data_IF_448165936030
#
_entry.id   IF_448165936030
#
_cell.length_a   1.000
_cell.length_b   1.000
_cell.length_c   1.000
_cell.angle_alpha   90.00
_cell.angle_beta   90.00
_cell.angle_gamma   90.00
#
_symmetry.space_group_name_H-M   'P 1'
#
loop_
_entity.id
_entity.type
_entity.pdbx_description
1 polymer ?
#
# COMPACT_ATOMS: atom_id res chain seq x y z
N UNK A 1 -32.97 49.64 15.70
CA UNK A 1 -33.74 49.28 16.87
C UNK A 1 -34.36 49.93 17.72
N UNK A 2 -36.01 49.96 18.02
CA UNK A 2 -36.32 50.40 19.15
C UNK A 2 -36.03 50.57 20.68
N UNK A 3 -35.92 51.31 21.68
CA UNK A 3 -35.10 51.06 22.51
C UNK A 3 -36.07 50.77 23.62
N UNK A 4 -35.94 49.22 23.28
CA UNK A 4 -36.67 48.71 24.81
C UNK A 4 -36.32 49.35 26.27
N UNK A 5 -37.56 49.57 26.85
CA UNK A 5 -37.36 50.59 28.03
C UNK A 5 -37.05 49.46 29.10
N UNK A 6 -35.62 49.02 30.11
CA UNK A 6 -35.27 48.84 30.91
C UNK A 6 -35.94 48.86 32.27
N UNK A 7 -35.90 47.82 32.89
CA UNK A 7 -36.88 47.87 33.84
C UNK A 7 -36.12 47.72 35.20
N UNK A 8 -35.84 48.05 36.48
CA UNK A 8 -34.76 47.41 37.17
C UNK A 8 -35.92 46.90 38.20
N UNK A 9 -35.00 45.49 38.29
CA UNK A 9 -35.51 45.13 39.59
C UNK A 9 -34.91 45.70 41.19
N UNK A 10 -35.45 44.84 42.15
CA UNK A 10 -34.47 45.30 43.55
C UNK A 10 -33.28 44.18 43.32
N UNK A 11 -32.84 44.13 42.88
CA UNK A 11 -31.65 43.34 42.91
C UNK A 11 -30.44 44.31 42.02
N UNK A 12 -29.16 44.83 42.60
CA UNK A 12 -28.21 45.64 41.94
C UNK A 12 -28.08 44.78 40.76
N UNK A 13 -27.52 45.46 39.55
CA UNK A 13 -27.34 45.38 38.42
C UNK A 13 -28.42 44.49 37.61
N UNK A 14 -29.24 43.60 37.85
CA UNK A 14 -30.68 43.07 37.40
C UNK A 14 -31.53 43.86 36.73
N UNK A 15 -31.86 43.55 35.66
CA UNK A 15 -33.24 44.20 34.93
C UNK A 15 -33.57 43.46 33.97
N UNK A 16 -34.59 43.64 33.43
CA UNK A 16 -35.73 43.17 32.72
C UNK A 16 -36.17 44.19 31.48
N UNK A 17 -36.23 43.89 30.23
CA UNK A 17 -37.15 44.29 29.05
C UNK A 17 -38.37 43.31 29.12
N UNK A 18 -39.90 44.05 28.63
CA UNK A 18 -40.77 43.46 28.08
C UNK A 18 -40.64 42.61 26.69
N UNK A 19 -40.56 41.82 26.55
CA UNK A 19 -40.67 40.93 25.13
C UNK A 19 -41.92 40.02 24.85
N UNK A 20 -41.65 38.98 23.81
CA UNK A 20 -42.64 38.00 23.84
C UNK A 20 -42.11 36.89 23.65
N UNK A 21 -42.46 35.69 24.48
CA UNK A 21 -42.65 34.70 24.34
C UNK A 21 -42.79 33.78 22.51
N UNK A 22 -41.96 32.71 22.87
CA UNK A 22 -41.99 31.79 21.74
C UNK A 22 -43.67 31.53 21.37
N UNK A 23 -44.23 31.75 22.10
CA UNK A 23 -45.80 31.42 21.93
C UNK A 23 -46.54 32.71 21.55
N UNK A 24 -46.26 34.00 21.67
CA UNK A 24 -46.78 35.32 21.65
C UNK A 24 -47.04 35.55 22.74
N UNK A 25 -47.02 35.43 24.14
CA UNK A 25 -47.47 35.99 25.36
C UNK A 25 -46.04 37.12 25.80
N UNK A 26 -47.09 38.06 26.35
CA UNK A 26 -45.48 39.01 27.21
C UNK A 26 -44.70 38.02 28.45
N UNK A 27 -43.25 38.60 28.03
CA UNK A 27 -42.26 37.76 28.89
C UNK A 27 -41.27 38.68 29.48
N UNK A 28 -40.74 38.77 30.35
CA UNK A 28 -39.81 39.31 30.81
C UNK A 28 -38.60 39.01 30.29
N UNK A 29 -37.82 39.52 30.24
CA UNK A 29 -36.24 39.43 29.22
C UNK A 29 -35.33 39.43 30.47
N UNK A 30 -34.25 39.01 31.44
CA UNK A 30 -33.97 39.52 32.58
C UNK A 30 -32.63 39.42 31.81
N UNK A 31 -31.65 40.90 31.96
CA UNK A 31 -30.28 40.73 31.59
C UNK A 31 -29.82 41.40 32.95
N UNK A 32 -28.30 41.19 33.47
CA UNK A 32 -27.23 41.23 34.13
C UNK A 32 -26.33 42.45 33.95
N UNK A 33 -25.85 43.03 34.37
CA UNK A 33 -24.88 44.08 34.32
C UNK A 33 -23.58 44.12 35.35
N UNK A 34 -22.50 43.96 35.06
CA UNK A 34 -21.51 43.48 36.54
C UNK A 34 -19.81 43.97 35.55
N UNK A 35 -18.73 44.25 36.32
CA UNK A 35 -18.02 44.15 36.17
C UNK A 35 -16.47 43.21 36.38
N UNK A 36 -15.91 42.59 34.96
CA UNK A 36 -14.99 41.51 35.27
C UNK A 36 -13.81 42.47 34.71
N UNK A 37 -12.94 41.81 35.08
CA UNK A 37 -11.20 42.58 34.31
C UNK A 37 -11.30 43.95 33.87
N UNK A 38 -11.57 44.90 34.84
CA UNK A 38 -11.75 46.52 34.45
C UNK A 38 -12.72 46.62 33.41
N UNK A 39 -13.90 45.78 32.70
CA UNK A 39 -14.53 46.28 31.90
C UNK A 39 -16.23 45.71 32.54
N UNK A 40 -17.01 46.46 32.15
CA UNK A 40 -18.66 46.31 32.43
C UNK A 40 -18.99 45.45 31.04
N UNK A 41 -19.50 44.79 31.99
CA UNK A 41 -20.37 43.39 31.03
C UNK A 41 -21.84 43.45 31.45
N UNK A 42 -22.47 43.37 30.14
CA UNK A 42 -23.79 43.11 30.36
C UNK A 42 -24.63 42.16 29.35
N UNK A 43 -25.16 41.38 29.92
CA UNK A 43 -25.46 40.14 28.88
C UNK A 43 -26.83 39.58 29.88
N UNK A 44 -27.59 39.01 29.02
CA UNK A 44 -28.73 38.27 29.18
C UNK A 44 -28.62 36.95 29.92
N UNK A 45 -29.50 37.24 30.71
CA UNK A 45 -29.10 36.11 32.03
C UNK A 45 -30.50 34.73 31.56
N UNK A 46 -31.65 35.22 30.82
CA UNK A 46 -32.87 34.33 30.39
C UNK A 46 -33.58 34.81 30.22
N UNK A 47 -35.03 33.99 29.68
CA UNK A 47 -36.15 34.56 29.65
C UNK A 47 -37.22 34.20 30.82
N UNK A 48 -38.04 34.80 31.24
CA UNK A 48 -38.86 34.52 32.58
C UNK A 48 -39.78 33.07 32.27
N UNK A 49 -40.21 32.71 30.95
CA UNK A 49 -40.47 31.31 30.60
C UNK A 49 -40.08 30.25 30.43
N UNK A 50 -38.75 30.51 29.62
CA UNK A 50 -38.16 29.71 29.00
C UNK A 50 -37.06 28.63 29.55
N UNK A 51 -36.58 30.07 30.75
CA UNK A 51 -35.09 29.79 31.47
C UNK A 51 -35.81 29.97 32.79
N UNK A 52 -37.48 29.72 33.18
CA UNK A 52 -37.53 29.76 34.52
C UNK A 52 -37.28 31.15 35.04
N UNK A 53 -36.53 32.37 34.34
CA UNK A 53 -35.72 33.09 35.15
C UNK A 53 -36.48 34.41 36.05
N UNK A 54 -36.01 34.55 37.07
CA UNK A 54 -36.41 35.39 38.16
C UNK A 54 -35.44 36.36 38.83
N UNK A 55 -35.51 37.35 39.14
CA UNK A 55 -34.38 38.38 39.57
C UNK A 55 -33.77 37.62 40.35
N UNK A 56 -34.02 36.82 41.41
CA UNK A 56 -33.06 36.17 42.02
C UNK A 56 -31.77 35.22 41.46
N UNK A 57 -32.71 34.45 40.89
CA UNK A 57 -31.60 33.63 40.07
C UNK A 57 -30.81 34.35 38.84
N UNK A 58 -31.19 35.61 37.95
CA UNK A 58 -30.57 36.47 37.56
C UNK A 58 -29.12 37.13 38.13
N UNK A 59 -29.67 37.55 39.58
CA UNK A 59 -28.60 38.29 40.79
C UNK A 59 -27.70 36.76 41.04
N UNK A 60 -28.14 35.73 41.40
CA UNK A 60 -27.05 34.34 41.19
C UNK A 60 -26.01 34.21 40.11
N UNK A 61 -26.42 34.28 39.09
CA UNK A 61 -26.15 34.13 37.62
C UNK A 61 -24.58 35.10 37.42
N UNK A 62 -25.85 36.23 37.93
CA UNK A 62 -24.51 37.12 38.15
C UNK A 62 -23.49 37.48 39.09
N UNK A 63 -23.31 36.86 40.41
CA UNK A 63 -22.95 36.63 41.51
C UNK A 63 -21.73 35.65 41.25
N UNK A 64 -22.08 34.03 39.98
CA UNK A 64 -21.11 33.53 39.44
C UNK A 64 -19.91 33.72 38.24
N UNK A 65 -20.83 34.66 37.70
CA UNK A 65 -19.75 35.78 36.60
C UNK A 65 -18.80 36.22 37.33
N UNK A 66 -19.27 37.22 38.22
CA UNK A 66 -18.00 37.61 38.89
C UNK A 66 -17.05 36.83 39.58
N UNK A 67 -17.57 35.89 40.17
CA UNK A 67 -16.58 35.05 41.17
C UNK A 67 -15.72 33.93 40.01
N UNK A 68 -16.08 34.38 38.27
CA UNK A 68 -15.37 33.11 37.38
C UNK A 68 -16.21 31.77 37.25
N UNK A 69 -16.91 31.55 38.36
CA UNK A 69 -17.70 30.11 38.29
C UNK A 69 -18.15 29.82 37.06
N UNK A 70 -18.95 30.17 36.54
CA UNK A 70 -19.50 30.14 35.17
C UNK A 70 -19.14 31.07 34.14
N UNK A 71 -18.85 30.78 32.59
CA UNK A 71 -18.81 30.98 31.57
C UNK A 71 -19.56 32.01 30.80
N UNK A 72 -19.60 33.16 30.46
CA UNK A 72 -20.66 33.95 29.92
C UNK A 72 -20.97 32.92 28.25
N UNK A 73 -22.66 33.35 28.02
CA UNK A 73 -23.30 32.46 26.58
C UNK A 73 -22.02 32.75 24.88
N UNK A 74 -21.58 34.11 25.49
CA UNK A 74 -20.27 34.25 24.65
C UNK A 74 -19.01 33.55 24.67
N UNK A 75 -18.64 33.50 26.09
CA UNK A 75 -17.44 32.72 26.15
C UNK A 75 -17.39 31.37 25.97
N UNK A 76 -18.72 30.99 25.97
CA UNK A 76 -18.89 29.40 26.24
C UNK A 76 -18.90 29.12 24.25
N UNK A 77 -19.55 30.08 23.85
CA UNK A 77 -19.29 30.21 22.22
C UNK A 77 -18.35 29.87 21.53
N UNK A 78 -17.64 30.87 21.70
CA UNK A 78 -15.95 31.26 21.29
C UNK A 78 -15.16 30.60 21.94
N UNK A 79 -15.52 29.81 22.90
CA UNK A 79 -15.10 28.23 23.47
C UNK A 79 -15.50 26.99 22.53
N UNK A 80 -16.33 26.90 22.48
CA UNK A 80 -17.01 25.94 21.39
C UNK A 80 -16.68 25.86 20.25
N UNK A 81 -16.56 27.36 19.96
CA UNK A 81 -16.44 27.23 18.08
C UNK A 81 -14.55 27.29 18.22
N UNK A 82 -13.78 27.79 18.86
CA UNK A 82 -12.42 27.42 19.32
C UNK A 82 -12.36 25.44 19.31
N UNK A 83 -13.05 25.15 20.18
CA UNK A 83 -12.65 23.70 20.09
C UNK A 83 -13.10 23.10 18.83
N UNK A 84 -14.01 23.52 18.19
CA UNK A 84 -14.44 23.02 16.81
C UNK A 84 -13.31 23.52 15.69
N UNK A 85 -12.68 24.68 15.90
CA UNK A 85 -11.63 24.76 14.80
C UNK A 85 -10.67 24.66 15.41
N UNK A 86 -10.32 23.70 16.08
CA UNK A 86 -8.83 23.29 17.12
C UNK A 86 -9.24 22.14 16.15
N UNK A 87 -9.84 21.43 16.49
CA UNK A 87 -10.58 20.04 16.23
C UNK A 87 -10.70 19.48 14.42
N UNK A 88 -11.09 20.90 14.07
CA UNK A 88 -10.89 20.64 12.57
C UNK A 88 -9.02 21.31 11.70
N UNK A 89 -8.53 21.52 12.95
CA UNK A 89 -7.14 21.86 12.35
C UNK A 89 -5.88 20.53 12.01
N UNK A 90 -6.61 19.52 13.56
CA UNK A 90 -5.98 18.95 13.96
C UNK A 90 -5.64 17.40 12.45
N UNK A 91 -4.22 16.98 12.23
CA UNK A 91 -3.79 16.34 11.12
C UNK A 91 -3.87 14.98 11.62
N UNK A 92 -5.01 14.61 11.87
CA UNK A 92 -5.10 12.91 12.38
C UNK A 92 -4.66 11.92 11.13
N UNK A 93 -4.58 10.70 11.48
CA UNK A 93 -4.06 9.57 10.16
C UNK A 93 -5.64 9.72 8.85
N UNK A 94 -7.01 9.83 9.69
CA UNK A 94 -8.01 9.66 9.08
C UNK A 94 -8.02 10.61 7.75
N UNK A 95 -7.85 11.90 8.42
CA UNK A 95 -7.03 13.44 7.64
C UNK A 95 -6.04 13.45 6.76
N UNK A 96 -5.37 12.91 6.99
CA UNK A 96 -3.45 12.41 6.35
C UNK A 96 -3.63 11.13 5.61
N UNK A 97 -4.73 10.49 5.47
CA UNK A 97 -5.19 9.39 4.82
C UNK A 97 -5.87 10.36 3.16
N UNK A 98 -7.04 10.66 3.77
CA UNK A 98 -7.51 11.26 2.68
C UNK A 98 -6.78 12.22 1.69
N UNK A 99 -6.10 13.32 2.27
CA UNK A 99 -4.97 13.96 1.62
C UNK A 99 -3.75 13.16 0.64
N UNK A 100 -3.77 12.14 1.74
CA UNK A 100 -1.99 11.54 1.17
C UNK A 100 -2.76 10.58 -0.45
N UNK A 101 -4.00 9.80 -0.15
CA UNK A 101 -4.60 10.02 -1.61
C UNK A 101 -5.13 10.37 -2.69
N UNK A 102 -5.34 11.49 -2.48
CA UNK A 102 -6.34 13.32 -2.98
C UNK A 102 -5.11 13.66 -3.61
N UNK A 103 -4.00 13.48 -3.35
CA UNK A 103 -2.42 13.52 -3.90
C UNK A 103 -1.53 12.90 -5.33
N UNK A 104 -2.45 11.89 -5.02
CA UNK A 104 -1.87 10.63 -5.31
C UNK A 104 -2.82 9.75 -6.31
N UNK A 105 -3.78 10.03 -7.16
CA UNK A 105 -4.92 9.06 -7.74
C UNK A 105 -4.53 8.34 -8.73
N UNK A 106 -3.11 7.95 -9.12
CA UNK A 106 -2.51 7.14 -9.85
C UNK A 106 -1.89 5.84 -8.85
N UNK A 107 -1.64 6.46 -8.32
CA UNK A 107 -0.72 4.85 -6.72
C UNK A 107 -1.02 3.69 -7.43
N UNK A 108 -0.14 2.85 -8.13
CA UNK A 108 -0.03 1.68 -7.92
C UNK A 108 -0.23 0.77 -6.78
N UNK A 109 -1.58 0.27 -6.42
CA UNK A 109 -1.71 -0.68 -4.90
C UNK A 109 -2.52 0.50 -4.30
N UNK A 110 -3.36 1.36 -4.61
CA UNK A 110 -3.86 1.91 -3.63
C UNK A 110 -4.98 1.36 -3.17
N UNK A 111 -5.74 0.75 -3.74
CA UNK A 111 -6.69 -0.11 -2.86
C UNK A 111 -6.24 -1.48 -2.29
N UNK A 112 -5.32 -1.27 -2.50
CA UNK A 112 -4.60 -2.39 -0.95
C UNK A 112 -4.11 -1.95 -0.04
N UNK A 113 -3.46 -0.56 -0.34
CA UNK A 113 -2.86 0.39 1.02
C UNK A 113 -4.60 0.74 1.71
N UNK A 114 -5.22 1.35 1.07
CA UNK A 114 -6.50 1.71 1.48
C UNK A 114 -6.98 0.35 2.43
N UNK A 115 -7.72 -0.53 1.75
CA UNK A 115 -8.10 -1.85 2.60
C UNK A 115 -6.98 -2.26 4.08
N UNK A 116 -6.00 -1.91 3.74
CA UNK A 116 -4.90 -2.02 5.01
C UNK A 116 -4.76 -0.97 6.14
N UNK A 117 -5.22 0.34 5.43
CA UNK A 117 -5.65 1.86 6.41
C UNK A 117 -6.93 1.35 7.29
N UNK A 118 -7.81 1.25 6.26
CA UNK A 118 -9.43 0.72 6.28
C UNK A 118 -9.41 -0.24 7.98
N UNK A 119 -8.73 -1.19 7.52
CA UNK A 119 -8.90 -2.71 8.34
C UNK A 119 -7.96 -2.85 9.53
N UNK A 120 -6.85 -2.24 9.43
CA UNK A 120 -5.99 -2.12 10.71
C UNK A 120 -4.84 -1.11 10.85
N UNK A 121 -5.29 0.22 10.48
CA UNK A 121 -3.96 1.52 11.06
C UNK A 121 -5.63 2.60 11.59
N UNK A 122 -6.85 2.45 10.69
CA UNK A 122 -8.22 3.81 11.37
C UNK A 122 -8.54 3.32 12.18
N UNK A 123 -8.85 2.00 12.73
CA UNK A 123 -9.70 2.08 13.93
C UNK A 123 -8.64 1.70 15.21
N UNK A 124 -7.72 1.93 14.98
CA UNK A 124 -6.72 2.16 16.66
C UNK A 124 -6.05 3.77 16.53
N UNK A 125 -5.27 4.13 15.13
CA UNK A 125 -5.10 5.64 15.43
C UNK A 125 -5.82 6.78 14.11
N UNK A 126 -6.90 5.94 13.82
CA UNK A 126 -7.88 7.33 12.83
C UNK A 126 -7.77 9.03 13.13
N UNK A 127 -8.07 8.70 14.25
CA UNK A 127 -8.79 9.99 14.80
C UNK A 127 -7.28 10.23 16.01
N UNK A 128 -6.12 9.04 15.82
CA UNK A 128 -4.64 10.58 16.81
C UNK A 128 -3.99 11.25 15.78
N UNK A 129 -3.33 12.12 15.99
CA UNK A 129 -2.25 13.07 15.19
C UNK A 129 -1.12 11.78 15.38
N UNK A 130 -0.31 11.82 14.19
CA UNK A 130 1.19 11.12 14.71
C UNK A 130 1.76 11.64 15.77
N UNK A 131 2.25 12.82 16.23
CA UNK A 131 2.23 13.35 17.48
C UNK A 131 2.11 12.61 18.77
N UNK A 132 1.09 11.95 18.70
CA UNK A 132 0.29 11.73 20.07
C UNK A 132 0.41 9.60 19.96
N UNK A 133 1.27 9.35 19.20
CA UNK A 133 1.47 7.78 18.63
C UNK A 133 2.47 7.88 20.06
N UNK A 134 2.45 6.81 20.89
CA UNK A 134 3.66 6.24 21.50
C UNK A 134 4.67 4.47 21.24
N UNK A 135 5.77 4.76 21.65
CA UNK A 135 6.43 3.56 20.51
C UNK A 135 5.22 2.34 20.88
N UNK A 136 4.93 2.60 22.57
CA UNK A 136 4.01 1.13 22.49
C UNK A 136 2.74 0.61 22.33
N UNK A 137 2.17 1.92 21.57
CA UNK A 137 0.89 1.60 20.72
C UNK A 137 1.56 0.69 19.21
N UNK A 138 2.37 1.38 18.40
CA UNK A 138 2.42 0.65 17.24
C UNK A 138 3.24 -0.78 17.74
N UNK A 139 3.58 -0.86 18.97
CA UNK A 139 3.97 -2.69 19.06
C UNK A 139 2.91 -3.15 19.47
N UNK A 140 2.12 -2.66 20.36
CA UNK A 140 0.62 -3.10 20.43
C UNK A 140 -0.41 -3.83 19.12
N UNK A 141 0.00 -2.51 18.26
CA UNK A 141 -0.28 -3.16 16.61
C UNK A 141 0.32 -4.16 16.45
N UNK A 142 1.45 -4.08 16.15
CA UNK A 142 2.51 -5.47 15.56
C UNK A 142 2.09 -6.73 16.01
N UNK A 143 1.94 -7.03 17.56
CA UNK A 143 1.90 -7.68 18.49
C UNK A 143 0.28 -8.53 17.84
N UNK A 144 -0.59 -7.91 18.04
CA UNK A 144 -1.96 -8.21 17.14
C UNK A 144 -1.93 -8.51 15.91
N UNK A 145 -1.16 -8.07 15.50
CA UNK A 145 -1.47 -8.39 13.72
C UNK A 145 -0.82 -9.66 13.76
N UNK A 146 0.36 -10.06 14.07
CA UNK A 146 1.46 -11.03 14.19
C UNK A 146 0.70 -12.37 14.27
N UNK A 147 -0.37 -12.16 15.64
CA UNK A 147 -1.46 -13.53 15.69
C UNK A 147 -2.30 -13.59 14.60
N UNK A 148 -2.65 -13.25 14.09
CA UNK A 148 -3.45 -13.37 12.73
C UNK A 148 -2.98 -13.36 11.12
N UNK A 149 -1.87 -12.21 11.04
CA UNK A 149 -0.83 -12.36 9.88
C UNK A 149 0.39 -12.75 9.00
N UNK A 150 0.92 -13.12 8.37
CA UNK A 150 2.12 -13.19 8.28
C UNK A 150 2.90 -12.22 7.92
N UNK A 151 4.21 -12.10 8.64
CA UNK A 151 5.40 -11.10 9.24
C UNK A 151 5.47 -9.85 7.98
N UNK A 152 5.27 -10.63 6.44
CA UNK A 152 5.09 -9.98 5.12
C UNK A 152 3.90 -8.97 5.52
N UNK A 153 2.49 -9.24 5.66
CA UNK A 153 1.36 -8.26 5.81
C UNK A 153 1.81 -7.61 6.94
N UNK A 154 2.04 -7.69 8.27
CA UNK A 154 2.32 -6.66 8.92
C UNK A 154 3.53 -5.66 8.71
N UNK A 155 4.67 -6.22 8.46
CA UNK A 155 5.21 -5.25 7.43
C UNK A 155 4.92 -4.37 6.41
N UNK A 156 4.13 -4.70 5.83
CA UNK A 156 3.31 -3.85 5.30
C UNK A 156 2.09 -2.80 5.39
N UNK A 157 1.43 -3.18 6.73
CA UNK A 157 1.09 -2.01 7.67
C UNK A 157 1.68 -1.14 8.02
N UNK A 158 2.42 -1.60 9.11
CA UNK A 158 3.42 -0.41 9.40
C UNK A 158 4.60 0.32 8.31
N UNK A 159 4.84 -0.31 7.75
CA UNK A 159 5.38 0.40 6.35
C UNK A 159 4.17 1.63 5.63
N UNK A 160 3.20 1.29 5.68
CA UNK A 160 2.00 2.18 5.59
C UNK A 160 1.71 3.57 6.52
N UNK A 161 1.72 2.95 7.99
CA UNK A 161 1.95 4.08 8.98
C UNK A 161 3.04 4.67 8.61
N UNK A 162 4.03 4.33 8.75
CA UNK A 162 5.11 5.09 8.48
C UNK A 162 5.49 5.79 7.33
N UNK A 163 4.66 5.87 6.06
CA UNK A 163 4.74 6.43 4.96
C UNK A 163 3.84 7.63 5.44
N UNK A 164 2.60 7.94 6.44
CA UNK A 164 1.68 8.84 6.15
C UNK A 164 2.34 9.99 7.46
N UNK A 165 3.47 8.94 8.85
CA UNK A 165 4.03 9.57 9.36
C UNK A 165 4.80 10.16 8.93
N UNK A 166 5.62 9.94 7.87
CA UNK A 166 6.76 10.84 6.68
C UNK A 166 6.22 11.82 5.87
N UNK A 167 5.09 11.45 5.55
CA UNK A 167 4.37 12.23 4.78
C UNK A 167 3.95 13.24 5.22
N UNK A 168 3.55 13.19 6.68
CA UNK A 168 2.93 14.57 7.60
C UNK A 168 3.85 15.39 7.84
N UNK A 169 5.27 14.63 8.20
CA UNK A 169 6.42 15.18 8.48
C UNK A 169 6.74 16.32 7.63
N UNK A 170 6.72 15.73 6.39
CA UNK A 170 7.27 16.14 4.76
C UNK A 170 6.64 17.26 4.19
N UNK A 171 5.37 17.30 4.79
CA UNK A 171 4.73 18.51 4.56
C UNK A 171 4.27 19.32 5.51
N UNK A 172 5.02 19.11 6.45
CA UNK A 172 5.10 20.33 8.10
C UNK A 172 3.62 19.98 8.44
N UNK A 173 3.06 19.48 8.86
CA UNK A 173 1.71 19.27 9.08
C UNK A 173 1.59 19.25 10.36
N UNK A 174 2.44 18.28 10.87
CA UNK A 174 2.14 18.34 12.32
C UNK A 174 3.57 17.83 12.78
N UNK A 175 3.84 18.05 14.40
CA UNK A 175 4.86 17.35 14.36
C UNK A 175 5.34 15.81 14.49
N UNK A 176 6.29 15.26 14.13
CA UNK A 176 6.99 14.32 13.91
C UNK A 176 7.18 13.67 15.14
N UNK A 177 6.58 12.28 15.60
CA UNK A 177 6.89 11.27 16.66
C UNK A 177 8.50 11.16 16.91
N UNK A 178 9.26 10.97 18.37
CA UNK A 178 10.92 10.96 18.38
C UNK A 178 10.78 9.95 18.51
N UNK A 179 10.56 8.67 17.65
CA UNK A 179 10.54 7.42 17.97
C UNK A 179 10.69 6.28 16.65
N UNK A 180 11.49 5.30 16.42
CA UNK A 180 11.77 4.46 14.81
C UNK A 180 10.58 3.63 15.61
N UNK A 181 9.93 3.55 14.07
CA UNK A 181 9.18 2.32 14.00
C UNK A 181 9.75 0.81 13.33
N UNK A 182 10.09 -0.28 14.36
CA UNK A 182 10.64 -1.81 14.28
C UNK A 182 9.91 -1.93 13.58
N UNK A 183 10.85 -2.12 12.18
CA UNK A 183 9.70 -3.77 11.12
C UNK A 183 10.07 -4.49 11.29
N UNK A 184 9.42 -5.72 11.47
CA UNK A 184 9.54 -6.87 11.58
C UNK A 184 10.00 -7.42 10.58
N UNK A 185 11.60 -8.61 10.68
CA UNK A 185 12.29 -9.48 9.68
C UNK A 185 11.00 -10.12 8.99
N UNK A 186 11.32 -10.35 7.78
CA UNK A 186 10.70 -10.95 6.65
C UNK A 186 11.39 -12.03 5.87
N UNK A 187 11.69 -13.03 6.30
CA UNK A 187 12.32 -14.19 5.83
C UNK A 187 11.46 -14.48 4.15
N UNK A 188 11.30 -14.22 3.44
CA UNK A 188 10.41 -14.09 1.72
C UNK A 188 11.24 -14.61 1.06
N UNK A 189 12.14 -15.44 0.90
CA UNK A 189 13.37 -16.32 0.42
C UNK A 189 12.32 -17.48 -0.28
N UNK A 190 11.65 -17.36 -0.79
CA UNK A 190 10.93 -18.50 -1.47
C UNK A 190 11.59 -18.42 -3.17
N UNK A 191 12.11 -19.17 -3.46
CA UNK A 191 12.80 -19.96 -4.80
C UNK A 191 11.97 -21.07 -5.43
N UNK A 192 11.00 -21.12 -6.20
CA UNK A 192 10.03 -22.49 -6.25
C UNK A 192 10.81 -23.51 -7.52
N UNK A 193 11.03 -24.68 -7.47
CA UNK A 193 11.79 -25.23 -8.17
C UNK A 193 11.08 -26.24 -8.24
N UNK A 194 11.24 -27.38 -9.36
CA UNK A 194 10.49 -28.15 -9.53
C UNK A 194 11.53 -29.75 -10.01
N UNK A 195 10.99 -30.52 -9.81
CA UNK A 195 11.83 -31.99 -10.46
C UNK A 195 11.73 -31.67 -11.17
N UNK A 196 13.11 -32.84 -12.29
CA UNK A 196 12.44 -33.59 -13.47
C UNK A 196 11.12 -34.06 -13.97
N UNK A 197 10.49 -34.73 -12.99
CA UNK A 197 9.28 -35.85 -12.78
C UNK A 197 8.23 -34.67 -12.65
N UNK A 198 7.74 -33.58 -12.01
CA UNK A 198 7.92 -32.53 -11.57
C UNK A 198 7.04 -31.67 -12.69
N UNK A 199 8.22 -31.45 -13.19
CA UNK A 199 8.11 -30.63 -14.33
C UNK A 199 7.48 -31.67 -15.81
N UNK A 200 7.97 -32.46 -15.90
CA UNK A 200 7.30 -33.57 -17.23
C UNK A 200 5.46 -33.68 -16.77
N UNK A 201 5.21 -33.75 -15.65
CA UNK A 201 4.14 -33.79 -15.03
C UNK A 201 3.16 -32.67 -15.22
N UNK A 202 3.80 -31.28 -15.20
CA UNK A 202 2.87 -30.23 -15.82
C UNK A 202 3.16 -29.71 -16.61
N UNK A 203 4.18 -30.16 -17.94
CA UNK A 203 4.08 -29.80 -19.04
C UNK A 203 2.75 -30.99 -19.64
N UNK A 204 2.54 -32.41 -19.54
CA UNK A 204 1.61 -33.37 -19.55
C UNK A 204 0.23 -32.43 -19.35
N UNK A 205 -0.09 -31.81 -17.85
CA UNK A 205 -1.00 -31.65 -17.53
C UNK A 205 -1.52 -30.63 -18.28
N UNK A 206 -0.23 -29.30 -19.06
CA UNK A 206 -0.51 -28.47 -19.69
C UNK A 206 -0.93 -28.75 -20.97
N UNK A 207 -0.49 -29.95 -21.64
CA UNK A 207 -0.86 -30.18 -23.23
C UNK A 207 -2.26 -31.00 -22.91
N UNK A 208 -2.64 -31.30 -22.17
CA UNK A 208 -4.27 -31.85 -22.14
C UNK A 208 -5.37 -30.77 -21.31
N UNK A 209 -4.72 -30.09 -20.99
CA UNK A 209 -5.55 -28.74 -20.72
C UNK A 209 -6.79 -28.35 -22.03
N UNK A 210 -7.99 -28.16 -22.35
CA UNK A 210 -8.75 -27.84 -23.02
C UNK A 210 -8.81 -26.40 -23.08
N UNK A 211 -8.17 -26.09 -22.34
CA UNK A 211 -7.98 -24.17 -22.49
C UNK A 211 -6.27 -23.86 -23.09
N UNK A 212 -6.85 -23.88 -24.78
CA UNK A 212 -5.26 -23.61 -25.28
C UNK A 212 -4.56 -22.06 -24.89
N UNK A 213 -5.19 -21.00 -24.13
CA UNK A 213 -5.17 -20.29 -23.71
C UNK A 213 -4.17 -19.94 -22.60
N UNK A 214 -5.26 -20.60 -21.67
CA UNK A 214 -4.14 -21.56 -20.32
C UNK A 214 -2.97 -22.19 -21.07
N UNK A 215 -2.93 -23.02 -21.35
CA UNK A 215 -1.70 -24.06 -21.54
C UNK A 215 -0.52 -23.11 -22.47
N UNK A 216 -1.16 -22.39 -23.39
CA UNK A 216 0.25 -21.44 -23.89
C UNK A 216 0.66 -20.69 -23.13
N UNK A 217 -0.40 -19.63 -22.30
CA UNK A 217 -0.17 -19.02 -20.84
C UNK A 217 1.16 -19.71 -19.92
N UNK A 218 1.07 -20.60 -19.67
CA UNK A 218 1.59 -21.22 -18.89
C UNK A 218 3.24 -21.72 -19.29
N UNK A 219 2.93 -22.20 -20.77
CA UNK A 219 4.52 -22.53 -21.29
C UNK A 219 5.09 -21.27 -21.65
N UNK A 220 4.42 -20.55 -21.96
CA UNK A 220 5.09 -18.91 -22.25
C UNK A 220 6.09 -18.36 -21.33
N UNK A 221 5.37 -18.51 -19.98
CA UNK A 221 6.14 -18.29 -18.78
C UNK A 221 7.16 -19.08 -18.30
N UNK A 222 7.05 -20.27 -19.08
CA UNK A 222 8.24 -21.76 -18.63
C UNK A 222 9.55 -21.31 -19.13
N UNK A 223 9.08 -21.31 -20.70
CA UNK A 223 10.23 -20.53 -21.60
C UNK A 223 10.75 -19.34 -21.67
N UNK A 224 10.35 -17.94 -21.54
CA UNK A 224 10.59 -16.72 -21.38
C UNK A 224 11.40 -15.85 -20.12
N UNK A 225 11.00 -16.84 -18.69
CA UNK A 225 11.03 -16.34 -17.37
C UNK A 225 10.00 -15.08 -17.30
N UNK A 226 8.57 -14.64 -18.33
CA UNK A 226 8.08 -13.19 -18.08
C UNK A 226 7.40 -13.35 -17.02
N UNK A 227 7.11 -12.38 -16.42
CA UNK A 227 6.52 -12.02 -14.93
C UNK A 227 4.55 -12.30 -15.60
N UNK A 228 3.80 -12.61 -14.58
CA UNK A 228 2.37 -12.92 -15.26
C UNK A 228 1.74 -11.84 -15.84
N UNK A 229 2.30 -10.33 -15.40
CA UNK A 229 1.41 -8.79 -15.85
C UNK A 229 2.04 -8.79 -16.76
N UNK A 230 3.04 -9.40 -17.05
CA UNK A 230 3.93 -8.62 -18.82
C UNK A 230 3.30 -9.82 -19.38
N UNK A 231 3.05 -10.33 -19.52
CA UNK A 231 2.27 -11.94 -20.42
C UNK A 231 1.18 -11.33 -20.83
N UNK A 232 -0.06 -10.26 -19.57
CA UNK A 232 -1.38 -10.35 -19.42
C UNK A 232 -1.48 -9.22 -20.82
N UNK A 233 -0.22 -8.15 -20.40
CA UNK A 233 -0.60 -7.27 -21.88
C UNK A 233 0.13 -7.62 -23.08
N UNK A 234 0.97 -8.28 -23.48
CA UNK A 234 1.80 -9.07 -24.36
C UNK A 234 0.37 -8.81 -25.71
N UNK A 235 1.29 -8.30 -26.44
CA UNK A 235 0.18 -7.95 -27.65
C UNK A 235 1.33 -8.73 -28.93
N UNK A 236 0.80 -9.03 -30.19
CA UNK A 236 1.27 -9.51 -30.99
C UNK A 236 2.55 -8.84 -31.90
N UNK A 237 2.08 -7.18 -31.91
CA UNK A 237 3.15 -6.16 -32.16
C UNK A 237 4.58 -6.21 -31.03
N UNK A 238 3.91 -6.72 -30.13
CA UNK A 238 5.62 -6.74 -29.03
C UNK A 238 6.14 -7.88 -29.79
N UNK A 239 6.14 -8.76 -30.45
CA UNK A 239 6.67 -9.88 -30.47
C UNK A 239 7.52 -9.67 -32.35
N UNK A 240 8.65 -9.44 -32.26
CA UNK A 240 9.76 -9.40 -33.53
C UNK A 240 10.11 -10.99 -33.63
N UNK A 241 9.36 -11.65 -34.66
CA UNK A 241 9.56 -12.86 -35.20
C UNK A 241 10.62 -12.85 -35.56
N UNK A 242 11.12 -11.62 -36.47
CA UNK A 242 12.16 -11.53 -37.62
C UNK A 242 13.44 -11.68 -36.62
N UNK A 243 13.69 -10.46 -35.72
CA UNK A 243 14.71 -10.36 -35.41
C UNK A 243 14.60 -11.20 -33.78
N UNK A 244 14.20 -12.09 -33.19
CA UNK A 244 13.51 -12.94 -32.35
C UNK A 244 14.06 -12.61 -30.81
N UNK A 245 13.44 -11.48 -30.89
CA UNK A 245 12.51 -10.62 -29.74
C UNK A 245 11.18 -10.49 -29.09
N UNK A 246 10.88 -9.97 -27.82
CA UNK A 246 9.79 -9.04 -27.05
C UNK A 246 10.13 -8.90 -26.52
N UNK A 247 9.36 -7.77 -26.63
CA UNK A 247 9.33 -6.11 -26.29
C UNK A 247 8.36 -6.19 -24.97
N UNK A 248 8.98 -5.76 -23.72
CA UNK A 248 8.32 -5.51 -22.41
C UNK A 248 8.07 -3.77 -22.28
N UNK A 249 6.89 -3.34 -22.53
CA UNK A 249 6.71 -2.16 -22.14
C UNK A 249 6.07 -1.98 -20.82
N UNK A 250 6.20 -1.16 -20.18
CA UNK A 250 5.76 -0.78 -19.05
C UNK A 250 5.93 -1.41 -18.00
N UNK A 251 7.18 -2.40 -17.49
CA UNK A 251 7.42 -2.89 -17.18
C UNK A 251 7.28 -2.47 -15.47
N UNK A 252 7.07 -3.42 -14.44
CA UNK A 252 7.27 -2.83 -12.82
C UNK A 252 8.63 -1.58 -12.31
N UNK A 253 9.59 -2.08 -13.45
CA UNK A 253 10.77 -0.47 -13.03
C UNK A 253 10.63 0.08 -13.92
N UNK A 254 9.54 0.92 -15.14
CA UNK A 254 9.64 2.30 -15.96
C UNK A 254 10.89 2.21 -16.88
N UNK A 255 11.14 1.25 -17.30
CA UNK A 255 12.10 1.21 -18.70
C UNK A 255 11.79 -0.07 -19.10
N UNK A 256 11.94 -0.27 -20.82
CA UNK A 256 11.17 -0.87 -22.05
C UNK A 256 12.57 -1.47 -21.60
N UNK A 257 12.38 -3.11 -21.82
CA UNK A 257 13.07 -4.13 -22.07
C UNK A 257 13.05 -5.30 -22.85
N UNK A 258 13.75 -5.65 -23.45
CA UNK A 258 13.73 -6.61 -24.61
C UNK A 258 14.24 -7.92 -23.53
N UNK A 259 13.84 -9.14 -24.17
CA UNK A 259 13.96 -10.50 -24.11
C UNK A 259 14.26 -11.39 -25.03
N UNK A 260 15.24 -12.04 -25.27
CA UNK A 260 14.86 -13.28 -26.64
C UNK A 260 13.85 -14.45 -26.65
N UNK A 261 13.00 -14.34 -27.74
CA UNK A 261 12.48 -15.26 -28.68
C UNK A 261 12.83 -16.13 -28.82
N UNK A 262 13.05 -17.58 -27.48
CA UNK A 262 13.88 -19.00 -27.81
C UNK A 262 12.87 -19.76 -28.76
N UNK A 263 13.55 -20.64 -29.83
CA UNK A 263 12.80 -21.42 -30.78
C UNK A 263 11.51 -22.53 -30.53
N UNK A 264 11.58 -22.64 -28.76
CA UNK A 264 10.74 -23.24 -27.94
C UNK A 264 9.03 -22.38 -28.04
N UNK A 265 9.73 -20.96 -27.44
CA UNK A 265 8.85 -19.67 -27.35
C UNK A 265 7.78 -19.79 -28.64
N UNK A 266 9.42 -19.29 -29.86
CA UNK A 266 8.47 -19.00 -31.40
C UNK A 266 7.21 -20.22 -31.65
N UNK A 267 8.12 -21.10 -31.55
CA UNK A 267 6.86 -22.46 -32.46
C UNK A 267 5.68 -22.36 -31.41
N UNK A 268 5.70 -22.22 -30.10
CA UNK A 268 4.61 -21.71 -29.79
C UNK A 268 3.70 -20.85 -30.13
N UNK A 269 4.20 -19.58 -30.62
CA UNK A 269 3.57 -18.62 -30.32
C UNK A 269 2.88 -18.77 -32.10
N UNK A 270 3.98 -18.85 -33.08
CA UNK A 270 3.68 -19.29 -34.25
C UNK A 270 2.25 -20.38 -34.48
N UNK A 271 2.02 -21.46 -33.19
CA UNK A 271 0.89 -22.15 -33.78
C UNK A 271 -0.13 -21.83 -32.64
N UNK A 272 -0.05 -20.73 -32.00
CA UNK A 272 -1.09 -19.78 -31.07
C UNK A 272 -2.12 -19.45 -31.84
N UNK A 273 -3.38 -19.97 -31.50
CA UNK A 273 -4.89 -19.00 -32.00
C UNK A 273 -4.98 -17.47 -32.07
N UNK A 274 -4.61 -17.31 -33.10
CA UNK A 274 -4.96 -15.71 -33.31
C UNK A 274 -5.83 -15.37 -33.70
N UNK A 275 -6.92 -14.41 -32.65
CA UNK A 275 -8.18 -13.82 -33.35
C UNK A 275 -7.99 -12.40 -33.38
N UNK A 276 -9.06 -11.53 -33.77
CA UNK A 276 -8.75 -10.17 -33.39
C UNK A 276 -8.68 -9.57 -32.77
N UNK A 277 -8.31 -9.36 -31.44
CA UNK A 277 -7.40 -9.38 -30.37
C UNK A 277 -5.96 -8.68 -30.37
N UNK A 278 -5.74 -7.96 -30.19
CA UNK A 278 -3.93 -7.15 -30.28
C UNK A 278 -3.19 -8.11 -29.28
N UNK A 279 -3.89 -8.57 -28.13
CA UNK A 279 -3.33 -9.65 -26.89
C UNK A 279 -3.13 -10.61 -27.71
N UNK A 280 -1.60 -11.02 -27.67
CA UNK A 280 -1.62 -12.37 -27.33
C UNK A 280 -2.11 -13.95 -26.49
N UNK A 281 -2.57 -13.09 -25.70
CA UNK A 281 -3.47 -14.00 -24.36
C UNK A 281 -4.65 -13.39 -24.00
N UNK A 282 -5.66 -12.98 -24.86
CA UNK A 282 -6.76 -12.20 -24.49
C UNK A 282 -7.40 -12.77 -23.52
N UNK A 283 -8.21 -11.67 -22.53
CA UNK A 283 -9.70 -11.94 -22.08
C UNK A 283 -10.69 -12.02 -22.27
N UNK A 284 -11.77 -11.98 -21.24
CA UNK A 284 -12.81 -12.31 -22.04
C UNK A 284 -13.48 -10.71 -23.20
N UNK A 285 -14.09 -11.27 -24.48
CA UNK A 285 -14.40 -10.19 -25.33
C UNK A 285 -13.22 -9.75 -26.02
N UNK A 286 -11.68 -10.19 -26.34
CA UNK A 286 -10.92 -9.58 -26.88
C UNK A 286 -9.98 -8.74 -25.89
N UNK A 287 -10.61 -7.92 -24.98
CA UNK A 287 -10.09 -7.15 -23.84
C UNK A 287 -8.55 -7.33 -22.90
N UNK A 288 -7.85 -6.94 -22.57
CA UNK A 288 -6.47 -6.95 -21.54
C UNK A 288 -7.21 -8.44 -20.70
N UNK A 289 -6.42 -9.32 -20.40
CA UNK A 289 -6.49 -10.30 -19.12
C UNK A 289 -6.05 -9.87 -18.18
N UNK A 290 -6.92 -9.69 -16.89
CA UNK A 290 -6.26 -9.34 -15.64
C UNK A 290 -6.47 -10.85 -14.82
N UNK A 291 -6.92 -12.15 -15.33
CA UNK A 291 -7.16 -13.30 -14.25
C UNK A 291 -7.00 -14.51 -15.46
N UNK A 292 -6.52 -15.64 -14.67
CA UNK A 292 -6.71 -16.76 -15.52
C UNK A 292 -6.69 -17.74 -14.01
N UNK A 293 -6.58 -17.61 -12.90
CA UNK A 293 -5.88 -18.18 -11.17
C UNK A 293 -6.86 -19.70 -11.52
N UNK A 294 -7.83 -19.10 -12.08
CA UNK A 294 -8.92 -20.65 -12.41
C UNK A 294 -8.55 -22.04 -13.09
N UNK A 295 -8.01 -21.87 -14.05
CA UNK A 295 -7.18 -22.78 -15.21
C UNK A 295 -6.10 -23.08 -14.68
N UNK A 296 -5.26 -22.02 -14.23
CA UNK A 296 -3.71 -22.20 -13.58
C UNK A 296 -4.08 -23.31 -12.55
N UNK A 297 -4.70 -23.04 -11.45
CA UNK A 297 -5.04 -23.58 -10.41
C UNK A 297 -5.18 -25.40 -10.45
N UNK A 298 -6.48 -25.25 -11.66
CA UNK A 298 -6.81 -26.64 -11.91
C UNK A 298 -5.61 -27.29 -13.01
N UNK A 299 -4.91 -26.78 -14.27
CA UNK A 299 -3.62 -27.44 -14.12
C UNK A 299 -2.60 -27.82 -13.18
N UNK A 300 -2.54 -27.05 -12.22
CA UNK A 300 -1.59 -27.49 -11.09
C UNK A 300 -1.71 -28.37 -10.43
N UNK A 301 -3.38 -28.67 -10.09
CA UNK A 301 -3.81 -29.89 -9.45
C UNK A 301 -3.94 -31.13 -9.82
N UNK A 302 -4.38 -31.01 -11.59
CA UNK A 302 -4.16 -32.08 -12.25
C UNK A 302 -2.82 -32.73 -12.26
N UNK A 303 -1.49 -31.64 -12.58
CA UNK A 303 -0.24 -32.09 -12.40
C UNK A 303 0.85 -33.00 -10.99
N UNK A 304 -0.55 -32.62 -10.07
CA UNK A 304 -0.19 -33.12 -8.65
C UNK A 304 0.92 -32.43 -7.92
N UNK A 305 0.85 -31.16 -8.74
CA UNK A 305 2.11 -30.18 -7.71
C UNK A 305 1.61 -29.49 -6.44
N UNK A 306 3.05 -29.49 -5.37
CA UNK A 306 2.87 -28.87 -4.07
C UNK A 306 1.23 -28.11 -3.72
N UNK A 307 0.47 -28.05 -2.54
CA UNK A 307 -0.34 -27.41 -2.67
C UNK A 307 0.01 -25.48 -2.44
N UNK A 308 1.29 -25.32 -1.74
CA UNK A 308 1.83 -23.77 -1.85
C UNK A 308 2.66 -23.65 -3.22
N UNK A 309 2.54 -24.10 -3.57
CA UNK A 309 3.20 -23.82 -5.57
C UNK A 309 3.16 -22.72 -6.14
N UNK A 310 3.10 -21.55 -6.32
CA UNK A 310 2.83 -20.38 -6.93
C UNK A 310 2.95 -20.55 -7.89
N UNK A 311 2.35 -21.24 -8.97
CA UNK A 311 1.81 -21.51 -10.65
C UNK A 311 2.67 -20.19 -11.36
N UNK A 312 2.01 -18.75 -11.51
CA UNK A 312 2.48 -17.87 -12.07
C UNK A 312 3.37 -17.13 -12.04
N UNK A 313 4.00 -17.20 -10.58
CA UNK A 313 5.34 -16.64 -10.18
C UNK A 313 6.31 -17.88 -10.08
N UNK A 314 5.83 -19.22 -9.87
CA UNK A 314 6.54 -20.34 -9.83
C UNK A 314 7.38 -20.67 -10.77
N UNK A 315 6.85 -20.73 -12.16
CA UNK A 315 7.17 -20.96 -13.30
C UNK A 315 7.77 -20.14 -13.69
N UNK A 316 8.35 -18.86 -13.55
CA UNK A 316 9.25 -18.02 -13.70
C UNK A 316 10.45 -18.00 -12.70
N UNK A 317 9.95 -18.77 -11.43
CA UNK A 317 11.38 -19.19 -10.07
C UNK A 317 11.87 -20.49 -11.01
N UNK A 318 11.50 -21.31 -11.74
CA UNK A 318 11.44 -22.85 -12.05
C UNK A 318 12.35 -22.11 -13.35
N UNK A 319 12.00 -21.20 -14.00
CA UNK A 319 12.90 -20.94 -15.50
C UNK A 319 14.47 -19.85 -14.90
N UNK A 320 14.40 -19.31 -13.38
CA UNK A 320 15.50 -19.10 -13.22
C UNK A 320 16.35 -20.26 -12.69
N UNK A 321 15.76 -20.84 -11.89
CA UNK A 321 16.25 -22.01 -10.55
C UNK A 321 17.19 -22.58 -12.07
N UNK A 322 16.39 -23.74 -12.95
CA UNK A 322 16.94 -24.59 -14.35
C UNK A 322 18.05 -23.52 -15.00
N UNK A 323 18.22 -22.38 -14.97
CA UNK A 323 19.45 -21.73 -15.88
C UNK A 323 20.63 -21.41 -14.82
N UNK A 324 20.23 -21.26 -13.14
CA UNK A 324 21.24 -21.36 -12.52
C UNK A 324 22.01 -22.69 -12.19
N UNK A 325 21.11 -23.90 -12.26
CA UNK A 325 21.16 -25.44 -11.83
C UNK A 325 22.46 -25.50 -12.94
N UNK A 326 22.07 -25.06 -14.40
CA UNK A 326 22.72 -25.46 -15.21
C UNK A 326 24.34 -25.61 -15.11
N UNK A 327 24.51 -24.59 -14.50
CA UNK A 327 25.59 -23.87 -14.78
C UNK A 327 26.15 -22.88 -15.54
N UNK A 328 25.97 -23.38 -16.96
CA UNK A 328 25.93 -22.89 -17.81
C UNK A 328 25.91 -20.85 -17.85
N UNK A 329 25.11 -20.89 -17.27
CA UNK A 329 24.49 -19.29 -17.77
C UNK A 329 24.59 -18.81 -16.14
N UNK A 330 25.52 -17.26 -16.50
CA UNK A 330 25.91 -16.49 -15.66
C UNK A 330 25.00 -15.80 -14.80
N UNK A 331 24.85 -15.31 -13.69
CA UNK A 331 23.89 -14.59 -12.96
C UNK A 331 23.49 -12.98 -13.55
N UNK A 332 23.95 -12.60 -13.90
CA UNK A 332 23.88 -11.15 -14.52
C UNK A 332 23.45 -11.61 -15.82
N UNK A 333 23.58 -12.59 -16.35
CA UNK A 333 22.65 -12.88 -17.81
C UNK A 333 21.91 -13.35 -17.48
N UNK A 334 21.24 -14.23 -16.61
CA UNK A 334 19.98 -14.85 -15.61
C UNK A 334 19.42 -13.19 -15.42
N UNK A 335 19.87 -12.29 -14.49
CA UNK A 335 18.98 -10.83 -13.96
C UNK A 335 18.57 -10.29 -15.31
N UNK A 336 19.47 -10.02 -16.71
CA UNK A 336 19.17 -10.01 -17.51
C UNK A 336 17.91 -10.28 -18.65
N UNK A 337 17.87 -11.55 -18.53
CA UNK A 337 16.76 -12.47 -19.00
C UNK A 337 15.43 -12.20 -18.07
N UNK A 338 15.37 -12.35 -17.03
CA UNK A 338 14.91 -11.98 -16.09
C UNK A 338 14.06 -10.62 -16.14
N UNK A 339 14.31 -9.40 -16.40
CA UNK A 339 14.64 -8.21 -16.09
C UNK A 339 14.52 -7.79 -14.55
N UNK A 340 15.41 -7.84 -14.13
CA UNK A 340 15.29 -7.65 -12.43
C UNK A 340 16.20 -6.85 -12.59
N UNK A 341 15.60 -5.72 -11.74
CA UNK A 341 16.06 -4.02 -11.77
C UNK A 341 16.94 -4.22 -10.96
N UNK A 342 17.50 -4.59 -9.63
CA UNK A 342 18.30 -4.94 -8.42
C UNK A 342 19.05 -6.40 -8.61
N UNK A 343 20.03 -6.44 -9.06
CA UNK A 343 21.36 -7.95 -8.45
C UNK A 343 20.32 -8.43 -7.62
N UNK A 344 20.30 -7.82 -6.28
CA UNK A 344 20.14 -9.26 -4.92
C UNK A 344 18.59 -9.63 -5.30
N UNK A 345 17.82 -9.39 -6.19
CA UNK A 345 16.80 -9.92 -7.30
C UNK A 345 17.10 -11.58 -7.55
N UNK A 346 18.31 -11.91 -7.84
CA UNK A 346 18.51 -12.49 -9.17
C UNK A 346 19.76 -13.67 -8.04
N UNK A 347 20.72 -12.87 -6.77
CA UNK A 347 21.22 -13.59 -5.94
C UNK A 347 20.33 -14.36 -5.15
N UNK A 348 19.06 -14.81 -5.12
CA UNK A 348 18.50 -15.74 -4.54
C UNK A 348 18.65 -17.01 -5.32
N UNK A 349 19.10 -17.18 -6.49
CA UNK A 349 19.86 -18.02 -6.92
C UNK A 349 21.32 -18.83 -7.16
N UNK A 350 21.77 -17.99 -6.69
CA UNK A 350 22.96 -18.43 -6.84
C UNK A 350 23.80 -19.64 -5.16
N UNK A 351 22.66 -20.23 -4.43
CA UNK A 351 22.88 -21.18 -3.98
C UNK A 351 22.87 -22.69 -4.82
N UNK A 352 21.74 -22.08 -6.01
CA UNK A 352 21.66 -23.75 -6.51
C UNK A 352 22.87 -24.00 -7.82
N UNK A 353 24.33 -23.09 -7.51
CA UNK A 353 24.80 -23.37 -8.12
C UNK A 353 26.22 -24.65 -7.78
N UNK A 354 25.61 -24.94 -6.86
CA UNK A 354 26.82 -25.90 -5.99
C UNK A 354 27.72 -26.92 -6.89
N UNK A 355 26.67 -27.61 -7.80
CA UNK A 355 27.36 -28.15 -8.75
C UNK A 355 28.47 -27.49 -9.71
N UNK A 356 27.76 -26.30 -10.05
CA UNK A 356 28.95 -24.84 -10.98
C UNK A 356 29.61 -24.60 -10.20
N UNK A 357 29.71 -24.41 -8.99
CA UNK A 357 30.99 -24.37 -8.23
C UNK A 357 32.07 -24.80 -8.25
N UNK A 358 31.17 -26.64 -7.94
CA UNK A 358 32.43 -27.58 -7.97
C UNK A 358 33.17 -27.98 -9.02
N UNK A 359 32.20 -27.97 -10.23
CA UNK A 359 33.32 -27.93 -11.17
C UNK A 359 33.88 -26.84 -11.99
N UNK A 360 33.96 -25.55 -11.72
CA UNK A 360 34.55 -24.29 -11.76
C UNK A 360 35.66 -25.24 -10.54
N UNK A 361 35.85 -25.13 -9.76
CA UNK A 361 36.82 -25.48 -8.63
C UNK A 361 37.88 -26.57 -9.38
N UNK A 362 37.05 -27.66 -9.71
CA UNK A 362 37.79 -28.81 -10.89
C UNK A 362 38.30 -28.14 -12.05
N UNK A 363 37.70 -27.23 -12.69
CA UNK A 363 38.46 -26.66 -13.41
C UNK A 363 39.63 -25.98 -13.31
N UNK A 364 39.59 -25.26 -12.23
CA UNK A 364 40.62 -24.28 -11.84
C UNK A 364 42.37 -25.32 -11.12
N UNK A 365 41.99 -26.44 -11.07
CA UNK A 365 43.13 -27.44 -10.93
C UNK A 365 43.63 -28.21 -11.99
N UNK A 366 42.41 -28.51 -13.21
CA UNK A 366 43.20 -28.74 -14.41
C UNK A 366 43.81 -27.72 -14.69
N UNK A 367 43.74 -26.53 -14.89
CA UNK A 367 44.40 -25.69 -15.63
C UNK A 367 45.61 -25.06 -14.73
N UNK A 368 46.23 -25.96 -13.68
CA UNK A 368 46.98 -25.19 -12.93
C UNK A 368 47.92 -26.39 -12.98
N UNK A 369 47.39 -27.66 -12.94
CA UNK A 369 48.16 -28.97 -13.53
C UNK A 369 48.59 -29.27 -15.11
N UNK A 370 47.78 -28.47 -15.89
CA UNK A 370 48.49 -28.23 -16.89
C UNK A 370 50.11 -27.74 -17.28
N UNK A 371 49.07 -26.10 -16.26
CA UNK A 371 50.26 -25.27 -16.55
C UNK A 371 51.92 -26.07 -16.07
N UNK A 372 51.68 -26.86 -14.89
CA UNK A 372 52.73 -27.24 -13.91
C UNK A 372 53.41 -28.32 -14.98
N UNK A 373 52.29 -29.44 -15.37
CA UNK A 373 53.11 -30.59 -16.38
C UNK A 373 53.52 -29.58 -17.46
N UNK A 374 53.67 -28.30 -18.04
CA UNK A 374 54.44 -27.78 -19.29
C UNK A 374 52.85 -28.13 -20.74
N UNK A 375 51.87 -27.84 -20.27
CA UNK A 375 51.04 -28.13 -21.12
C UNK A 375 50.72 -26.30 -21.64
N UNK A 376 50.24 -26.65 -22.66
CA UNK A 376 49.58 -24.85 -23.65
C UNK A 376 48.05 -24.96 -22.73
N UNK A 377 48.48 -23.69 -21.82
CA UNK A 377 46.56 -23.30 -21.02
C UNK A 377 45.59 -23.23 -22.30
N UNK A 378 44.35 -23.41 -22.27
CA UNK A 378 43.31 -23.35 -23.22
C UNK A 378 43.34 -21.58 -23.68
N UNK A 379 43.52 -21.72 -24.87
CA UNK A 379 43.52 -19.88 -25.53
C UNK A 379 41.93 -19.68 -24.98
N UNK A 380 42.26 -18.27 -24.18
CA UNK A 380 40.30 -18.18 -24.08
C UNK A 380 39.78 -17.68 -25.69
N UNK A 381 38.42 -18.88 -25.81
CA UNK A 381 38.00 -18.51 -27.12
C UNK A 381 37.46 -17.40 -27.38
N UNK A 382 37.52 -16.71 -28.41
CA UNK A 382 36.94 -15.31 -28.71
C UNK A 382 35.68 -15.42 -28.75
N UNK A 383 35.41 -14.43 -27.66
CA UNK A 383 33.89 -14.38 -27.19
C UNK A 383 33.57 -12.78 -28.30
N UNK A 384 33.05 -13.16 -29.78
CA UNK A 384 33.21 -12.14 -30.78
C UNK A 384 32.71 -10.99 -30.76
N UNK A 385 33.85 -10.46 -31.34
CA UNK A 385 33.16 -9.21 -32.34
C UNK A 385 32.30 -9.83 -33.19
N UNK A 386 31.20 -9.03 -33.21
CA UNK A 386 29.98 -8.71 -34.53
C UNK A 386 28.75 -8.26 -33.61
#
# INVERSE_FOLDING_TARGET
>A
MPILKRIKTNYPGVFYIEGTSTTGKPEKIFYIRYRKAGKMIEEKAGRQFQDDMTPARASRIRAERIEGKSLSRKEERTAREAEKQAAANRWTFNRLWEEYKARRPGLKGLVTDENRYLNHIAPVFGDKEPQELAPFDVDRLRLKLSKTRQAGTVKNVLELLRRLINFAAKKHLCPTPSFIIEMPKVNNLKTEDLTPDQLAALLEAIDRDPNIQAANFMKMALFTGMRRGELFRLQWHDVDFDRGFIHIRDPKGGQDQKIPLNPAARDLLQKHPRGDSPYVFPGRGGYRRVDINKQVTRIKKTAGLPPDFRALHGLRHVYASMLASSGQVDLLTIQKLLCHKSPQMTLRYSHLRDEALRRASDLAGDLITQAINGGKLPQAANLGQE
#
